data_IF_988978042268
#
_entry.id   IF_988978042268
#
_cell.length_a   1.000
_cell.length_b   1.000
_cell.length_c   1.000
_cell.angle_alpha   90.00
_cell.angle_beta   90.00
_cell.angle_gamma   90.00
#
_symmetry.space_group_name_H-M   'P 1'
#
loop_
_entity.id
_entity.type
_entity.pdbx_description
1 polymer ?
#
# COMPACT_ATOMS: atom_id res chain seq x y z
N UNK A 1 5.74 2.35 -21.53
CA UNK A 1 4.87 1.31 -22.32
C UNK A 1 3.69 0.97 -21.45
N UNK A 2 2.71 1.05 -22.01
CA UNK A 2 1.22 1.38 -21.43
C UNK A 2 0.58 0.15 -21.04
N UNK A 3 1.32 -1.13 -21.84
CA UNK A 3 0.84 -2.68 -21.14
C UNK A 3 1.28 -2.75 -19.50
N UNK A 4 2.35 -2.16 -19.04
CA UNK A 4 2.70 -2.62 -17.77
C UNK A 4 1.90 -1.28 -16.90
N UNK A 5 1.66 -0.05 -17.21
CA UNK A 5 0.28 0.31 -17.24
C UNK A 5 -1.22 0.09 -16.80
N UNK A 6 -1.66 -0.38 -17.88
CA UNK A 6 -2.74 -1.60 -17.77
C UNK A 6 -2.66 -2.66 -16.46
N UNK A 7 -1.59 -3.51 -16.52
CA UNK A 7 -1.59 -4.75 -15.74
C UNK A 7 -2.13 -3.81 -14.29
N UNK A 8 -0.64 -2.72 -14.03
CA UNK A 8 -0.77 -2.13 -12.46
C UNK A 8 -2.62 -1.61 -12.46
N UNK A 9 -3.48 -1.56 -13.05
CA UNK A 9 -4.58 -0.87 -13.18
C UNK A 9 -5.53 -1.96 -12.46
N UNK A 10 -5.51 -3.54 -13.56
CA UNK A 10 -5.65 -4.42 -13.22
C UNK A 10 -5.81 -5.18 -11.83
N UNK A 11 -4.41 -5.13 -11.56
CA UNK A 11 -4.18 -5.36 -10.16
C UNK A 11 -4.35 -4.72 -8.93
N UNK A 12 -4.36 -3.35 -8.95
CA UNK A 12 -4.51 -2.57 -7.92
C UNK A 12 -6.32 -2.47 -7.77
N UNK A 13 -7.10 -2.66 -8.97
CA UNK A 13 -8.63 -2.80 -9.07
C UNK A 13 -8.63 -3.94 -8.46
N UNK A 14 -8.25 -5.13 -8.42
CA UNK A 14 -8.69 -6.14 -7.89
C UNK A 14 -8.46 -6.60 -6.39
N UNK A 15 -7.36 -5.16 -6.16
CA UNK A 15 -6.94 -5.34 -5.00
C UNK A 15 -7.53 -4.48 -3.95
N UNK A 16 -7.91 -3.09 -4.74
CA UNK A 16 -9.30 -2.67 -4.00
C UNK A 16 -10.24 -2.86 -3.82
N UNK A 17 -11.06 -4.24 -4.79
CA UNK A 17 -11.82 -5.26 -4.91
C UNK A 17 -12.55 -6.30 -3.73
N UNK A 18 -10.70 -7.01 -2.95
CA UNK A 18 -10.73 -7.99 -2.40
C UNK A 18 -10.86 -7.32 -0.67
N UNK A 19 -9.76 -5.94 -0.94
CA UNK A 19 -10.23 -5.49 0.86
C UNK A 19 -10.95 -4.82 0.98
N UNK A 20 -12.35 -4.61 -0.15
CA UNK A 20 -13.75 -3.80 0.16
C UNK A 20 -14.50 -4.77 0.76
N UNK A 21 -14.14 -6.06 0.41
CA UNK A 21 -14.68 -7.65 0.90
C UNK A 21 -14.40 -7.59 2.20
N UNK A 22 -13.30 -8.04 2.43
CA UNK A 22 -12.68 -7.76 3.10
C UNK A 22 -12.65 -6.54 4.59
N UNK A 23 -13.01 -5.92 4.09
CA UNK A 23 -13.29 -4.84 5.16
C UNK A 23 -15.02 -5.03 5.66
N UNK A 24 -15.76 -5.43 4.57
CA UNK A 24 -17.62 -5.26 4.81
C UNK A 24 -17.59 -6.70 5.79
N UNK A 25 -16.78 -7.56 5.42
CA UNK A 25 -17.41 -9.16 6.53
C UNK A 25 -16.47 -9.08 7.50
N UNK A 26 -15.44 -7.85 8.20
CA UNK A 26 -14.99 -8.24 9.09
C UNK A 26 -14.81 -6.61 9.99
N UNK A 27 -15.41 -5.48 9.57
CA UNK A 27 -15.45 -4.40 10.12
C UNK A 27 -14.59 -3.43 10.77
N UNK A 28 -13.17 -4.10 10.21
CA UNK A 28 -11.79 -3.18 10.47
C UNK A 28 -11.49 -2.48 10.34
N UNK A 29 -11.53 -1.72 10.93
CA UNK A 29 -10.78 -0.21 10.76
C UNK A 29 -9.23 -0.20 9.65
N UNK A 30 -8.13 -0.82 10.06
CA UNK A 30 -7.17 -1.47 9.56
C UNK A 30 -7.50 -1.67 7.80
N UNK A 31 -8.28 -2.16 7.28
CA UNK A 31 -8.68 -2.28 6.23
C UNK A 31 -9.16 -1.24 5.40
N UNK A 32 -10.15 -0.30 6.29
CA UNK A 32 -9.89 1.03 5.83
C UNK A 32 -9.11 1.44 4.91
N UNK A 33 -7.84 2.32 5.60
CA UNK A 33 -6.86 2.90 5.49
C UNK A 33 -6.35 1.76 4.06
N UNK A 34 -5.97 0.80 3.67
CA UNK A 34 -5.82 0.27 2.51
C UNK A 34 -6.53 -0.03 1.35
N UNK A 35 -7.91 0.34 1.45
CA UNK A 35 -9.07 0.14 1.02
C UNK A 35 -8.76 1.85 0.18
N UNK A 36 -9.00 2.56 0.66
CA UNK A 36 -8.74 4.21 0.38
C UNK A 36 -7.63 4.54 -0.74
N UNK A 37 -6.70 3.79 0.14
CA UNK A 37 -5.03 3.54 -0.77
C UNK A 37 -4.75 2.87 -1.56
N UNK A 38 -5.73 1.86 -2.11
CA UNK A 38 -5.66 1.13 -3.02
C UNK A 38 -7.06 1.89 -4.38
N UNK A 39 -7.97 2.41 -3.60
CA UNK A 39 -8.87 3.08 -4.58
C UNK A 39 -7.77 3.77 -4.94
N UNK A 40 -7.34 4.88 -4.38
CA UNK A 40 -6.28 6.02 -4.94
C UNK A 40 -5.66 5.90 -6.11
N UNK A 41 -4.21 4.83 -5.51
CA UNK A 41 -3.60 3.87 -6.57
C UNK A 41 -4.27 3.54 -8.03
N UNK A 42 -5.46 3.06 -8.04
CA UNK A 42 -6.14 2.44 -9.23
C UNK A 42 -6.47 3.44 -10.10
N UNK A 43 -7.15 4.70 -9.31
CA UNK A 43 -7.29 6.17 -9.97
C UNK A 43 -5.93 6.73 -10.72
N UNK A 44 -5.01 6.75 -9.70
CA UNK A 44 -3.52 7.11 -10.46
C UNK A 44 -3.29 6.69 -11.90
N UNK A 45 -3.17 5.11 -11.58
CA UNK A 45 -2.86 4.36 -12.79
C UNK A 45 -4.04 4.37 -13.50
N UNK A 46 -5.07 4.44 -13.61
CA UNK A 46 -6.22 4.79 -14.26
C UNK A 46 -5.59 6.12 -15.38
N UNK A 47 -5.36 7.47 -14.90
CA UNK A 47 -5.16 8.54 -15.16
C UNK A 47 -3.53 8.38 -16.08
N UNK A 48 -3.18 7.84 -16.02
CA UNK A 48 -1.31 7.58 -16.42
C UNK A 48 -2.00 6.45 -17.56
N UNK A 49 -2.48 5.48 -17.81
CA UNK A 49 -3.12 4.82 -18.35
C UNK A 49 -3.74 6.03 -19.82
N UNK A 50 -4.88 6.00 -19.41
CA UNK A 50 -5.31 7.05 -20.34
C UNK A 50 -4.79 8.93 -20.89
N UNK A 51 -3.70 8.84 -20.05
CA UNK A 51 -2.72 9.96 -20.57
C UNK A 51 -1.95 8.96 -21.61
N UNK A 52 -1.54 7.64 -21.68
CA UNK A 52 -0.94 7.10 -22.53
C UNK A 52 -1.61 7.54 -23.81
N UNK A 53 -2.72 7.57 -23.96
CA UNK A 53 -3.42 7.48 -25.66
C UNK A 53 -3.83 9.22 -26.17
N UNK A 54 -3.98 9.91 -25.06
CA UNK A 54 -4.06 11.59 -25.02
C UNK A 54 -3.17 12.09 -25.26
N UNK A 55 -2.88 12.77 -26.93
CA UNK A 55 -1.86 14.10 -26.79
C UNK A 55 -1.87 15.39 -26.12
N UNK A 56 -3.24 15.51 -25.69
CA UNK A 56 -3.68 16.82 -24.97
C UNK A 56 -2.84 17.14 -24.16
N UNK A 57 -1.57 18.65 -23.99
CA UNK A 57 -1.54 18.78 -22.65
C UNK A 57 -2.12 19.39 -21.68
N UNK A 58 -3.55 19.58 -21.89
CA UNK A 58 -4.36 20.27 -20.73
C UNK A 58 -4.67 18.46 -19.87
N UNK A 59 -4.89 17.61 -20.57
CA UNK A 59 -4.57 16.10 -19.72
C UNK A 59 -3.41 15.82 -19.05
N UNK A 60 -2.07 16.08 -19.94
CA UNK A 60 -0.96 16.29 -19.22
C UNK A 60 -0.85 16.04 -17.70
N UNK A 61 -1.33 17.76 -17.79
CA UNK A 61 -0.74 18.72 -16.40
C UNK A 61 -2.01 18.23 -15.41
N UNK A 62 -2.95 18.09 -15.68
CA UNK A 62 -4.08 17.59 -14.46
C UNK A 62 -3.44 15.78 -14.34
N UNK A 63 -3.41 14.46 -15.48
CA UNK A 63 -2.71 13.80 -14.90
C UNK A 63 -1.30 13.25 -13.97
N UNK A 64 -0.30 14.52 -14.05
CA UNK A 64 0.74 15.35 -13.49
C UNK A 64 0.28 15.55 -11.92
N UNK A 65 -0.62 16.08 -11.16
CA UNK A 65 -1.59 16.79 -10.49
C UNK A 65 -2.14 15.44 -9.60
N UNK A 66 -3.20 14.68 -10.37
CA UNK A 66 -3.14 13.38 -9.92
C UNK A 66 -2.48 12.87 -9.83
N UNK A 67 -1.27 12.30 -10.11
CA UNK A 67 -0.04 11.68 -9.97
C UNK A 67 0.34 11.92 -8.58
N UNK A 68 1.06 12.91 -8.57
CA UNK A 68 1.51 14.04 -7.47
C UNK A 68 0.93 13.43 -6.15
N UNK A 69 -0.19 14.36 -5.89
CA UNK A 69 -1.15 14.16 -4.95
C UNK A 69 -1.98 12.98 -4.81
N UNK A 70 -2.02 12.21 -5.65
CA UNK A 70 -2.48 10.61 -5.19
C UNK A 70 -1.71 9.88 -4.56
N UNK A 71 -0.15 10.33 -4.71
CA UNK A 71 0.84 9.34 -4.51
C UNK A 71 1.09 9.77 -2.86
N UNK A 72 0.79 10.88 -2.87
CA UNK A 72 1.33 11.31 -1.05
C UNK A 72 -0.11 11.14 -0.27
N UNK A 73 -1.17 10.74 -0.69
CA UNK A 73 -2.42 10.94 -0.11
C UNK A 73 -2.45 9.35 0.60
N UNK A 74 -1.94 8.08 -1.14
CA UNK A 74 -2.18 7.10 -1.08
C UNK A 74 -1.02 6.56 0.46
N UNK A 75 -0.18 7.44 0.28
CA UNK A 75 1.01 6.98 1.21
C UNK A 75 0.64 7.32 2.27
N UNK A 76 -0.05 8.52 2.24
CA UNK A 76 -0.73 8.87 4.49
C UNK A 76 -1.59 7.69 4.65
N UNK A 77 -1.91 7.09 4.07
CA UNK A 77 -3.28 6.01 4.06
C UNK A 77 -2.50 5.11 4.37
N UNK A 78 -1.87 4.59 4.24
CA UNK A 78 -0.99 3.30 4.14
C UNK A 78 -0.65 3.48 5.22
N UNK A 79 0.36 4.53 5.16
CA UNK A 79 1.49 4.75 7.16
C UNK A 79 0.02 4.78 8.17
N UNK A 80 -1.25 4.94 7.46
CA UNK A 80 -1.71 5.48 9.04
C UNK A 80 -2.30 3.98 8.99
N UNK A 81 -2.63 3.33 8.21
CA UNK A 81 -2.92 1.42 8.10
C UNK A 81 -2.40 0.90 8.98
N UNK A 82 -1.21 1.21 8.58
CA UNK A 82 -0.09 0.08 9.57
C UNK A 82 0.55 0.63 11.02
N UNK A 83 0.02 2.25 11.57
CA UNK A 83 -0.32 2.10 12.37
C UNK A 83 -1.37 1.62 13.11
N UNK A 84 -2.59 1.40 12.75
CA UNK A 84 -3.33 0.86 13.19
C UNK A 84 -3.22 -0.63 13.29
N UNK A 85 -2.35 -1.18 12.34
CA UNK A 85 -2.02 -2.93 12.96
C UNK A 85 -0.47 -2.72 13.65
N UNK A 86 -0.28 -1.65 14.19
CA UNK A 86 1.06 -1.83 15.50
C UNK A 86 0.38 -1.18 16.49
N UNK A 87 -1.01 -0.93 16.25
CA UNK A 87 -1.45 -0.50 17.97
C UNK A 87 -2.54 -1.95 17.80
N UNK A 88 -3.12 -2.36 17.10
CA UNK A 88 -4.13 -3.37 17.29
C UNK A 88 -3.04 -4.99 17.54
N UNK A 89 -1.86 -5.12 17.28
CA UNK A 89 -0.71 -5.89 17.55
C UNK A 89 -0.94 -5.79 19.27
N UNK A 90 -0.55 -4.96 20.15
CA UNK A 90 -0.59 -4.89 21.28
C UNK A 90 -1.24 -5.08 22.32
N UNK A 91 -1.24 -5.61 23.70
CA UNK A 91 -2.46 -6.14 24.42
C UNK A 91 -3.22 -4.75 25.04
N UNK A 92 -4.26 -4.22 25.35
CA UNK A 92 -5.67 -3.12 25.19
C UNK A 92 -4.47 -2.09 26.12
N UNK A 93 -4.15 -2.33 26.81
CA UNK A 93 -3.46 -1.61 28.42
C UNK A 93 -2.23 -0.81 28.18
N UNK A 94 -1.41 -1.80 26.62
CA UNK A 94 -0.46 -0.81 25.95
C UNK A 94 -0.81 -0.22 24.79
N UNK A 95 -2.04 -0.02 24.17
CA UNK A 95 -2.49 1.10 22.97
C UNK A 95 -2.40 2.36 23.21
N UNK A 96 -1.43 2.67 22.02
CA UNK A 96 -1.77 3.90 22.67
C UNK A 96 -3.17 4.98 21.75
N UNK A 97 -3.50 6.10 22.06
CA UNK A 97 -4.86 6.44 21.59
C UNK A 97 -5.25 6.40 19.86
N UNK A 98 -6.53 5.68 19.95
CA UNK A 98 -6.29 5.45 18.03
C UNK A 98 -6.21 7.06 17.02
N UNK A 99 -6.13 8.69 17.63
CA UNK A 99 -5.89 9.95 17.10
C UNK A 99 -4.47 9.12 16.55
N UNK A 100 -3.49 8.87 17.51
CA UNK A 100 -2.84 8.97 17.08
C UNK A 100 -2.22 8.10 15.51
N UNK A 101 -3.01 7.12 15.32
CA UNK A 101 -2.87 6.74 14.00
C UNK A 101 -3.23 7.08 13.08
N UNK A 102 -3.99 8.54 12.97
CA UNK A 102 -4.13 9.37 12.05
C UNK A 102 -2.82 10.07 11.87
N UNK A 103 -2.17 10.34 12.88
CA UNK A 103 -0.71 11.00 11.99
C UNK A 103 -0.11 11.00 11.08
N UNK A 104 -0.38 10.43 10.23
CA UNK A 104 0.76 10.41 9.00
C UNK A 104 -0.32 10.91 7.75
N UNK A 105 -1.81 11.27 8.60
CA UNK A 105 -2.76 12.02 7.43
C UNK A 105 -1.53 13.91 7.61
N UNK A 106 -0.98 13.96 8.25
CA UNK A 106 -0.45 15.32 8.55
C UNK A 106 0.32 15.43 7.35
N UNK A 107 0.77 14.30 6.71
CA UNK A 107 1.68 14.59 5.82
C UNK A 107 1.07 15.35 4.93
N UNK A 108 -0.23 15.16 4.18
CA UNK A 108 -0.74 15.82 3.41
C UNK A 108 -0.81 17.44 3.29
N UNK A 109 -1.09 17.65 5.00
CA UNK A 109 -1.11 19.02 4.80
C UNK A 109 0.17 19.62 5.24
N UNK A 110 1.24 18.89 5.43
CA UNK A 110 2.40 19.48 5.70
C UNK A 110 3.25 19.53 4.46
N UNK A 111 2.95 18.82 3.12
CA UNK A 111 3.10 18.43 1.77
C UNK A 111 3.18 19.80 0.97
N UNK A 112 1.70 20.61 1.53
CA UNK A 112 1.80 22.21 0.84
C UNK A 112 2.94 23.18 1.27
N UNK A 113 4.15 22.67 2.41
CA UNK A 113 4.66 23.55 2.54
C UNK A 113 5.93 23.71 1.50
N UNK A 114 6.01 22.62 1.35
CA UNK A 114 7.27 21.85 0.42
C UNK A 114 7.39 21.62 -0.95
N UNK A 115 5.95 21.69 -1.50
CA UNK A 115 4.95 21.68 -3.00
C UNK A 115 6.22 22.66 -4.10
N UNK A 116 6.61 23.39 -3.62
CA UNK A 116 7.22 24.38 -4.40
C UNK A 116 9.10 24.16 -4.74
N UNK A 117 9.62 22.91 -4.04
CA UNK A 117 10.71 22.30 -4.26
C UNK A 117 11.10 20.84 -4.21
N UNK A 118 11.84 20.67 -5.39
CA UNK A 118 11.70 19.89 -6.36
C UNK A 118 12.52 18.81 -5.55
N UNK A 119 13.34 19.18 -4.99
CA UNK A 119 14.77 18.46 -4.27
C UNK A 119 13.87 17.63 -2.91
N UNK A 120 13.28 18.28 -2.45
CA UNK A 120 12.60 18.81 -0.63
C UNK A 120 11.74 17.27 -1.46
N UNK A 121 10.62 17.67 -1.82
CA UNK A 121 9.65 16.64 -2.86
C UNK A 121 9.59 15.34 -2.59
N UNK A 122 10.92 14.83 -3.59
CA UNK A 122 11.32 13.46 -3.64
C UNK A 122 12.23 13.32 -2.66
N UNK A 123 12.89 13.74 -1.61
CA UNK A 123 13.64 13.13 -0.68
C UNK A 123 12.53 12.90 0.28
N UNK A 124 11.46 13.48 0.86
CA UNK A 124 10.03 13.40 1.31
C UNK A 124 9.66 12.22 1.03
N UNK A 125 9.30 12.04 0.06
CA UNK A 125 8.60 10.88 -0.87
C UNK A 125 9.51 9.43 -0.55
N UNK A 126 10.80 9.87 -1.16
CA UNK A 126 11.85 8.61 -0.76
C UNK A 126 11.93 8.46 0.41
N UNK A 127 11.71 8.86 1.60
CA UNK A 127 11.93 8.92 3.67
C UNK A 127 10.72 8.32 3.62
N UNK A 128 9.73 8.29 3.16
CA UNK A 128 7.96 8.32 3.79
C UNK A 128 7.81 6.56 2.81
N UNK A 129 7.96 6.85 1.72
CA UNK A 129 7.87 5.50 0.84
C UNK A 129 8.97 4.34 1.28
N UNK A 130 9.99 4.41 1.76
CA UNK A 130 10.82 3.56 2.51
C UNK A 130 11.02 3.18 3.82
N UNK A 131 10.25 4.43 4.95
CA UNK A 131 9.92 4.02 6.38
C UNK A 131 8.76 3.16 6.05
N UNK A 132 7.45 3.27 5.39
CA UNK A 132 6.51 2.79 4.84
C UNK A 132 7.10 1.10 4.93
N UNK A 133 7.69 1.00 3.96
CA UNK A 133 8.34 -0.36 3.52
C UNK A 133 8.96 -1.30 5.18
N UNK A 134 9.86 -0.29 5.14
CA UNK A 134 10.77 -0.82 6.58
C UNK A 134 9.70 -1.39 7.49
N UNK A 135 8.95 -0.19 8.58
CA UNK A 135 7.57 -0.75 9.18
C UNK A 135 7.31 -2.10 9.05
N UNK A 136 6.81 -2.21 7.25
CA UNK A 136 5.73 -3.01 7.14
C UNK A 136 6.50 -4.78 7.06
N UNK A 137 8.16 -4.41 7.16
CA UNK A 137 8.42 -5.46 6.90
C UNK A 137 9.00 -6.47 8.64
N UNK A 138 9.56 -5.49 9.22
CA UNK A 138 9.89 -5.31 10.61
C UNK A 138 8.02 -6.05 11.45
N UNK A 139 7.35 -5.69 10.82
CA UNK A 139 6.14 -5.60 11.71
C UNK A 139 5.84 -7.14 11.03
N UNK A 140 5.93 -7.53 9.58
CA UNK A 140 5.63 -8.75 9.37
C UNK A 140 6.36 -9.76 9.21
N UNK A 141 7.69 -9.45 9.51
CA UNK A 141 9.00 -10.63 10.08
C UNK A 141 8.50 -11.19 11.08
N UNK A 142 8.57 -10.13 12.28
CA UNK A 142 7.88 -10.84 13.93
C UNK A 142 6.44 -11.84 13.75
N UNK A 143 5.40 -10.85 12.73
CA UNK A 143 4.70 -12.04 12.56
C UNK A 143 4.15 -13.07 12.24
N UNK A 144 5.84 -13.33 10.89
CA UNK A 144 6.16 -14.48 10.50
C UNK A 144 6.50 -15.53 10.99
N UNK A 145 7.17 -14.98 12.07
CA UNK A 145 8.22 -15.94 13.29
C UNK A 145 7.20 -16.59 14.09
N UNK A 146 6.26 -16.05 14.99
CA UNK A 146 5.21 -16.19 15.33
C UNK A 146 3.81 -17.23 14.62
N UNK A 147 3.60 -16.90 13.97
CA UNK A 147 2.77 -17.36 12.73
C UNK A 147 3.38 -17.55 11.44
N UNK A 148 3.35 -18.95 10.50
CA UNK A 148 3.80 -18.90 9.69
C UNK A 148 2.57 -18.62 8.22
N UNK A 149 1.09 -18.26 8.51
CA UNK A 149 0.55 -18.25 8.06
C UNK A 149 0.69 -16.48 6.91
N UNK A 150 1.33 -15.30 7.57
CA UNK A 150 1.84 -14.27 7.39
C UNK A 150 3.00 -14.07 6.30
N UNK A 151 3.97 -15.29 6.04
CA UNK A 151 4.69 -15.71 5.52
C UNK A 151 4.57 -14.92 3.52
N UNK A 152 3.65 -15.51 3.20
CA UNK A 152 2.61 -14.89 1.65
C UNK A 152 2.83 -12.95 1.86
N UNK A 153 2.58 -12.33 3.27
CA UNK A 153 2.58 -11.09 3.35
C UNK A 153 4.27 -10.28 3.57
N UNK A 154 4.86 -11.38 4.05
CA UNK A 154 6.34 -11.03 4.34
C UNK A 154 7.34 -10.76 2.82
N UNK A 155 6.61 -11.94 1.88
CA UNK A 155 7.24 -11.73 0.52
C UNK A 155 6.98 -10.67 -0.54
N UNK A 156 5.69 -10.16 -0.30
CA UNK A 156 5.15 -9.32 -1.20
C UNK A 156 5.48 -8.08 -0.51
N UNK A 157 5.89 -8.06 0.59
CA UNK A 157 6.54 -6.65 1.16
C UNK A 157 8.19 -6.79 0.87
N UNK A 158 8.82 -7.57 0.90
CA UNK A 158 10.00 -7.68 0.11
C UNK A 158 9.86 -7.62 -0.89
N UNK A 159 9.44 -7.77 -2.02
CA UNK A 159 8.88 -7.51 -3.32
C UNK A 159 8.73 -6.21 -3.34
N UNK A 160 8.31 -5.33 -2.57
CA UNK A 160 8.01 -4.19 -2.60
C UNK A 160 9.30 -3.05 -2.32
N UNK A 161 9.88 -4.19 -1.68
CA UNK A 161 11.40 -3.11 -1.15
C UNK A 161 12.37 -3.66 -2.08
N UNK A 162 12.32 -4.59 -3.11
CA UNK A 162 13.02 -4.42 -4.30
C UNK A 162 12.53 -3.75 -5.13
N UNK A 163 11.62 -3.68 -5.49
CA UNK A 163 10.94 -2.60 -6.95
C UNK A 163 10.93 -1.07 -6.03
N UNK A 164 11.00 -0.77 -5.12
CA UNK A 164 11.07 0.39 -4.26
C UNK A 164 13.08 0.80 -4.41
N UNK A 165 13.83 -0.34 -4.61
CA UNK A 165 15.48 -0.19 -4.73
C UNK A 165 15.40 0.12 -5.92
N UNK A 166 15.02 -0.52 -7.32
CA UNK A 166 14.98 -0.87 -8.72
C UNK A 166 14.37 1.00 -8.94
N UNK A 167 13.53 1.68 -8.33
CA UNK A 167 13.11 2.51 -8.50
C UNK A 167 13.97 4.00 -8.23
N UNK A 168 14.33 3.74 -7.09
CA UNK A 168 14.76 5.04 -6.64
C UNK A 168 16.54 4.73 -7.09
N UNK A 169 17.41 3.61 -7.14
CA UNK A 169 18.91 3.89 -6.94
C UNK A 169 19.42 3.17 -8.05
N UNK A 170 18.61 2.81 -9.13
CA UNK A 170 18.43 2.31 -10.79
C UNK A 170 18.68 3.13 -11.56
N UNK A 171 19.05 4.17 -12.30
CA UNK A 171 18.64 5.30 -12.69
C UNK A 171 18.74 4.65 -14.29
N UNK A 172 19.27 3.52 -14.39
CA UNK A 172 19.37 3.18 -15.67
C UNK A 172 18.14 2.04 -16.25
N UNK A 173 17.24 1.49 -15.22
CA UNK A 173 16.03 0.77 -15.49
C UNK A 173 15.01 2.10 -15.26
N UNK A 174 15.28 3.05 -14.94
CA UNK A 174 14.43 3.75 -15.32
C UNK A 174 14.36 4.56 -16.35
N UNK A 175 15.65 5.05 -16.97
CA UNK A 175 15.64 5.14 -18.44
C UNK A 175 14.82 3.76 -19.56
N UNK A 176 15.05 2.62 -19.31
CA UNK A 176 15.22 1.48 -19.95
C UNK A 176 13.94 0.57 -20.00
N UNK A 177 13.77 -0.06 -18.38
CA UNK A 177 12.86 -0.76 -18.13
C UNK A 177 12.05 -0.17 -17.19
N UNK A 178 11.25 0.83 -17.28
CA UNK A 178 10.05 1.19 -16.38
C UNK A 178 9.13 0.96 -16.43
N UNK A 179 8.83 -0.39 -17.26
CA UNK A 179 8.30 -1.78 -16.81
C UNK A 179 8.33 -2.62 -15.78
N UNK A 180 9.47 -2.81 -15.56
CA UNK A 180 10.01 -4.31 -14.56
C UNK A 180 9.65 -3.94 -13.21
N UNK A 181 10.00 -2.46 -12.60
CA UNK A 181 9.03 -1.84 -11.39
C UNK A 181 7.78 -2.15 -11.29
N UNK A 182 6.96 -1.60 -12.27
CA UNK A 182 5.64 -1.81 -12.43
C UNK A 182 5.06 -3.44 -11.99
N UNK A 183 5.71 -4.42 -13.01
CA UNK A 183 5.78 -5.93 -12.43
C UNK A 183 6.24 -6.07 -10.78
N UNK A 184 7.06 -5.90 -10.48
CA UNK A 184 7.14 -5.94 -9.04
C UNK A 184 6.09 -5.27 -8.00
N UNK A 185 5.70 -4.23 -8.26
CA UNK A 185 4.76 -3.71 -7.39
C UNK A 185 3.77 -4.40 -7.72
N UNK A 186 3.06 -5.03 -8.94
CA UNK A 186 2.09 -5.60 -9.46
C UNK A 186 1.83 -6.94 -8.61
N UNK A 187 3.18 -7.75 -8.98
CA UNK A 187 3.09 -9.23 -7.98
C UNK A 187 3.57 -8.76 -6.32
N UNK A 188 3.91 -7.99 -6.00
CA UNK A 188 3.99 -7.48 -4.48
C UNK A 188 2.51 -7.36 -3.80
N UNK A 189 1.85 -6.71 -4.39
CA UNK A 189 0.40 -6.48 -4.52
C UNK A 189 -0.35 -7.49 -4.30
N UNK A 190 -0.33 -8.04 -5.45
CA UNK A 190 -1.44 -9.92 -5.51
C UNK A 190 -0.92 -10.47 -4.67
N UNK A 191 0.67 -10.65 -3.45
CA UNK A 191 0.87 -11.91 -3.01
C UNK A 191 0.39 -10.79 -1.54
N UNK A 192 0.55 -9.62 -1.17
CA UNK A 192 -0.06 -9.17 -0.05
C UNK A 192 -1.38 -8.77 0.21
N UNK A 193 -2.37 -9.03 -0.90
CA UNK A 193 -3.69 -9.31 -0.74
C UNK A 193 -4.03 -10.89 -0.39
N UNK A 194 -3.47 -11.74 -1.41
CA UNK A 194 -3.95 -13.19 -1.27
C UNK A 194 -3.21 -13.29 0.62
N UNK A 195 -2.16 -12.79 0.67
CA UNK A 195 -1.59 -13.11 2.03
C UNK A 195 -2.73 -12.82 3.08
N UNK A 196 -3.15 -11.65 3.00
CA UNK A 196 -4.29 -11.41 4.00
C UNK A 196 -5.70 -12.28 3.93
N UNK A 197 -5.96 -12.59 2.87
CA UNK A 197 -6.90 -13.66 2.41
C UNK A 197 -6.96 -14.72 3.16
N UNK A 198 -5.96 -15.27 2.92
CA UNK A 198 -5.54 -16.51 3.76
C UNK A 198 -5.09 -16.44 5.04
N UNK A 199 -4.69 -15.57 5.64
CA UNK A 199 -4.57 -15.20 6.95
C UNK A 199 -5.88 -15.35 7.68
N UNK A 200 -7.11 -14.49 6.98
CA UNK A 200 -8.20 -14.51 7.81
C UNK A 200 -9.09 -15.52 7.50
N UNK A 201 -8.73 -16.20 6.41
CA UNK A 201 -9.62 -17.62 6.38
C UNK A 201 -9.49 -18.59 7.27
N UNK A 202 -8.07 -19.03 8.31
CA UNK A 202 -7.63 -19.48 8.85
C UNK A 202 -7.68 -19.10 10.13
N UNK A 203 -7.53 -17.53 10.54
CA UNK A 203 -8.38 -17.18 11.98
C UNK A 203 -10.04 -17.41 12.21
N UNK A 204 -10.52 -17.60 11.02
CA UNK A 204 -11.93 -17.86 11.33
C UNK A 204 -12.20 -19.57 11.20
N UNK A 205 -11.28 -20.20 10.77
CA UNK A 205 -11.66 -21.50 11.20
C UNK A 205 -11.20 -22.08 12.55
N UNK A 206 -10.04 -21.48 12.97
CA UNK A 206 -10.17 -21.26 14.36
C UNK A 206 -10.73 -20.77 15.36
N UNK A 207 -11.74 -19.72 15.56
CA UNK A 207 -12.83 -19.16 16.12
C UNK A 207 -14.35 -20.15 15.92
N UNK A 208 -14.37 -21.24 15.21
CA UNK A 208 -15.10 -21.69 14.87
C UNK A 208 -14.84 -23.39 15.67
N UNK A 209 -13.76 -23.92 15.64
CA UNK A 209 -13.54 -25.06 16.50
C UNK A 209 -13.45 -25.22 17.88
N UNK A 210 -13.24 -23.21 18.02
CA UNK A 210 -13.36 -23.26 19.87
C UNK A 210 -14.87 -22.88 19.83
N UNK A 211 -16.04 -23.10 19.61
CA UNK A 211 -17.35 -22.98 19.76
C UNK A 211 -17.65 -24.12 20.19
N UNK A 212 -17.46 -25.38 19.27
CA UNK A 212 -17.79 -26.53 19.00
C UNK A 212 -17.09 -27.47 20.30
N UNK A 213 -16.44 -26.96 21.27
CA UNK A 213 -15.69 -27.86 22.37
C UNK A 213 -16.13 -27.12 23.64
N UNK A 214 -16.97 -26.41 24.09
CA UNK A 214 -18.08 -25.94 25.13
C UNK A 214 -19.21 -26.41 25.38
N UNK A 215 -19.58 -27.73 25.03
CA UNK A 215 -20.49 -28.63 25.24
C UNK A 215 -19.95 -29.75 26.04
#
# INVERSE_FOLDING_TARGET
MVWATLLLVLISGYVAFELIKLRKTKGRLKYLGLTIAAILLTLIQLSLFINGFTESETFANITSFITEWGHITCLAFVLSSLAVFIRESKPVFAQFPLLYTALPLLIIVSYLLVKDTYALKNWLLTIYQGGAIAVALLMYSVYTYRRSEYLMILLGVTLFLAAYLFFWFNPFAKAIEGWLWKILVAAALWLTVTGYEKTEAIADQLNHSTQNTNF
#
